data_IF_465925831891
#
_entry.id   IF_465925831891
#
_cell.length_a   1.000
_cell.length_b   1.000
_cell.length_c   1.000
_cell.angle_alpha   90.00
_cell.angle_beta   90.00
_cell.angle_gamma   90.00
#
_symmetry.space_group_name_H-M   'P 1'
#
loop_
_entity.id
_entity.type
_entity.pdbx_description
1 polymer ?
#
# COMPACT_ATOMS: atom_id res chain seq x y z
N UNK A 1 8.79 -1.20 14.90
CA UNK A 1 8.24 -2.20 13.93
C UNK A 1 7.69 -2.80 14.76
N UNK A 2 7.00 -2.40 15.88
CA UNK A 2 5.94 -3.08 17.09
C UNK A 2 4.71 -2.65 16.87
N UNK A 3 4.67 -1.70 16.17
CA UNK A 3 3.48 -0.90 15.94
C UNK A 3 2.28 -1.68 15.25
N UNK A 4 1.12 -1.43 15.42
CA UNK A 4 0.26 -2.69 15.04
C UNK A 4 0.07 -2.74 13.44
N UNK A 5 -0.29 -1.27 12.58
CA UNK A 5 -0.04 -1.22 11.29
C UNK A 5 0.63 0.12 11.21
N UNK A 6 1.79 0.57 10.08
CA UNK A 6 2.36 1.15 9.98
C UNK A 6 2.04 1.96 8.67
N UNK A 7 1.60 2.93 8.20
CA UNK A 7 1.24 4.05 6.99
C UNK A 7 2.73 5.01 6.57
N UNK A 8 3.24 4.46 5.55
CA UNK A 8 4.15 5.96 5.45
C UNK A 8 3.92 6.58 4.07
N UNK A 9 3.84 8.05 4.47
CA UNK A 9 3.08 8.54 3.35
C UNK A 9 4.55 8.92 2.44
N UNK A 10 4.91 9.39 1.05
CA UNK A 10 6.14 9.99 0.26
C UNK A 10 4.93 10.39 -0.85
N UNK A 11 5.95 11.91 -1.02
CA UNK A 11 5.45 13.15 -1.97
C UNK A 11 6.32 13.56 -2.39
N UNK A 12 6.50 14.07 -3.99
CA UNK A 12 7.32 14.66 -4.65
C UNK A 12 8.59 14.00 -5.44
N UNK A 13 8.62 14.39 -6.46
CA UNK A 13 9.93 13.74 -7.00
C UNK A 13 11.45 13.69 -5.98
N UNK A 14 11.63 14.90 -5.37
CA UNK A 14 13.27 14.34 -4.78
C UNK A 14 13.08 13.35 -3.74
N UNK A 15 11.49 12.93 -3.52
CA UNK A 15 11.84 11.10 -2.57
C UNK A 15 11.64 9.97 -3.61
N UNK A 16 11.95 10.18 -5.24
CA UNK A 16 11.17 8.96 -5.81
C UNK A 16 12.83 7.91 -5.60
N UNK A 17 13.72 8.40 -5.40
CA UNK A 17 15.07 7.61 -5.49
C UNK A 17 14.42 6.74 -3.85
N UNK A 18 14.22 7.10 -2.57
CA UNK A 18 14.21 6.70 -1.38
C UNK A 18 12.85 5.86 -1.45
N UNK A 19 11.96 6.16 -2.38
CA UNK A 19 10.55 5.07 -2.86
C UNK A 19 10.78 3.97 -2.98
N UNK A 20 12.21 4.04 -4.30
CA UNK A 20 12.67 3.15 -5.24
C UNK A 20 13.59 1.88 -4.44
N UNK A 21 14.37 2.76 -3.25
CA UNK A 21 15.22 1.71 -2.45
C UNK A 21 14.48 0.99 -1.50
N UNK A 22 13.32 1.76 -1.08
CA UNK A 22 12.34 0.96 -0.41
C UNK A 22 11.06 0.00 -0.49
N UNK A 23 11.33 0.11 -1.87
CA UNK A 23 10.52 -1.35 -2.58
C UNK A 23 10.94 -2.33 -3.64
N UNK A 24 12.03 -1.85 -3.88
CA UNK A 24 12.47 -2.82 -5.48
C UNK A 24 13.44 -3.08 -4.92
N UNK A 25 14.78 -2.58 -3.67
CA UNK A 25 15.92 -3.26 -3.23
C UNK A 25 14.99 -3.42 -1.83
N UNK A 26 16.71 -4.25 -1.60
CA UNK A 26 16.49 -4.87 -0.52
C UNK A 26 16.42 -4.28 0.96
N UNK A 27 16.17 -5.27 1.91
CA UNK A 27 16.07 -4.16 3.35
C UNK A 27 17.63 -4.07 3.80
N UNK A 28 17.91 -2.41 3.84
CA UNK A 28 19.18 -1.72 4.25
C UNK A 28 19.33 -0.16 5.35
N UNK A 29 20.25 -0.93 6.08
CA UNK A 29 20.46 0.59 7.20
C UNK A 29 21.05 1.39 6.77
N UNK A 30 21.13 1.94 5.37
CA UNK A 30 21.61 3.10 4.63
C UNK A 30 20.16 4.01 3.99
N UNK A 31 19.06 2.94 4.13
CA UNK A 31 17.65 3.00 3.68
C UNK A 31 16.62 2.51 4.63
N UNK A 32 16.66 3.67 6.03
CA UNK A 32 15.90 3.10 6.64
C UNK A 32 14.37 2.24 6.67
N UNK A 33 13.35 3.45 6.03
CA UNK A 33 12.43 2.97 5.65
C UNK A 33 12.35 1.95 5.29
N UNK A 34 12.72 1.36 4.30
CA UNK A 34 13.40 0.10 3.91
C UNK A 34 12.62 -1.55 5.08
N UNK A 35 12.88 -1.24 6.33
CA UNK A 35 12.39 -2.01 7.08
C UNK A 35 10.89 -2.08 7.24
N UNK A 36 9.90 -1.06 6.23
CA UNK A 36 8.97 -1.49 6.32
C UNK A 36 7.90 -2.88 5.75
N UNK A 37 9.43 -2.98 4.73
CA UNK A 37 9.43 -4.40 4.12
C UNK A 37 8.97 -5.71 5.09
N UNK A 38 9.78 -5.68 6.74
CA UNK A 38 9.52 -6.40 7.37
C UNK A 38 8.11 -6.77 8.06
N UNK A 39 7.15 -5.36 7.79
CA UNK A 39 6.47 -5.11 8.67
C UNK A 39 4.46 -6.29 8.34
N UNK A 40 4.21 -6.72 8.69
CA UNK A 40 3.20 -7.61 8.41
C UNK A 40 2.46 -6.41 8.14
N UNK A 41 2.00 -5.43 8.59
CA UNK A 41 1.35 -4.70 7.69
C UNK A 41 1.49 -2.96 7.83
N UNK A 42 2.92 -3.41 6.59
CA UNK A 42 3.10 -1.89 6.06
C UNK A 42 2.06 -1.35 4.73
N UNK A 43 1.78 -0.06 4.62
CA UNK A 43 1.52 0.52 3.26
C UNK A 43 2.30 1.57 3.39
N UNK A 44 2.06 1.96 1.79
CA UNK A 44 3.21 3.20 1.68
C UNK A 44 2.19 3.73 0.50
N UNK A 45 1.35 4.85 0.60
CA UNK A 45 1.06 6.35 0.34
C UNK A 45 2.15 7.20 -0.38
N UNK A 46 1.55 7.16 -1.96
CA UNK A 46 2.34 8.19 -2.80
C UNK A 46 1.70 8.65 -3.90
N UNK A 47 2.27 10.02 -4.10
CA UNK A 47 1.69 10.45 -5.23
C UNK A 47 2.48 10.51 -6.27
N UNK A 48 2.11 10.78 -7.74
CA UNK A 48 2.92 10.19 -9.22
C UNK A 48 4.15 10.35 -9.45
N UNK A 49 4.27 11.73 -8.86
CA UNK A 49 5.55 12.46 -8.70
C UNK A 49 6.90 11.38 -7.80
N UNK A 50 6.76 10.81 -7.36
CA UNK A 50 7.48 9.89 -6.23
C UNK A 50 7.39 8.69 -7.01
N UNK A 51 7.17 8.35 -7.78
CA UNK A 51 7.15 6.89 -8.70
C UNK A 51 7.86 7.66 -9.69
N UNK A 52 8.74 7.86 -10.07
CA UNK A 52 10.03 8.37 -11.21
C UNK A 52 10.66 7.46 -11.32
N UNK A 53 10.92 6.84 -10.19
CA UNK A 53 12.68 6.44 -10.12
C UNK A 53 11.88 4.89 -10.06
N UNK A 54 10.56 4.43 -9.96
CA UNK A 54 10.15 2.77 -9.83
C UNK A 54 10.29 2.62 -11.26
N UNK A 55 10.28 0.81 -11.31
CA UNK A 55 10.01 0.20 -12.77
C UNK A 55 8.75 0.46 -12.92
N UNK A 56 8.39 0.59 -13.92
CA UNK A 56 7.20 1.06 -15.02
C UNK A 56 5.94 -0.58 -14.62
N UNK A 57 6.82 -1.68 -13.88
CA UNK A 57 6.27 -2.60 -13.79
C UNK A 57 5.53 -2.87 -12.55
N UNK A 58 6.52 -2.27 -11.81
CA UNK A 58 5.98 -1.79 -10.50
C UNK A 58 4.85 -1.49 -9.87
N UNK A 59 4.86 0.06 -10.78
CA UNK A 59 3.47 1.34 -10.46
C UNK A 59 2.76 0.36 -11.24
N UNK A 60 2.81 -0.35 -11.93
CA UNK A 60 1.48 -0.74 -12.66
C UNK A 60 0.58 -2.17 -11.97
N UNK A 61 1.92 -2.70 -11.19
CA UNK A 61 1.11 -3.56 -10.26
C UNK A 61 0.39 -3.32 -9.37
N UNK A 62 0.56 -2.45 -8.25
CA UNK A 62 -0.12 -2.00 -7.53
C UNK A 62 -0.94 -1.05 -7.89
N UNK A 63 -1.19 -0.55 -9.10
CA UNK A 63 -2.37 0.37 -10.14
C UNK A 63 -3.41 -0.95 -10.22
N UNK A 64 -3.04 -1.56 -10.48
CA UNK A 64 -3.75 -2.64 -10.71
C UNK A 64 -4.52 -3.65 -9.62
N UNK A 65 -3.58 -3.32 -8.48
CA UNK A 65 -3.99 -3.66 -7.29
C UNK A 65 -4.95 -3.00 -6.67
N UNK A 66 -4.51 -1.56 -6.50
CA UNK A 66 -5.71 -0.78 -6.26
C UNK A 66 -7.02 -0.55 -6.82
N UNK A 67 -6.83 -0.56 -7.94
CA UNK A 67 -7.95 -0.76 -8.85
C UNK A 67 -9.10 -1.70 -7.99
N UNK A 68 -8.77 -3.01 -8.01
CA UNK A 68 -9.32 -4.11 -7.66
C UNK A 68 -9.96 -3.70 -6.12
N UNK A 69 -9.52 -2.72 -5.25
CA UNK A 69 -9.53 -2.94 -3.99
C UNK A 69 -10.74 -1.78 -4.07
N UNK A 70 -10.60 -0.77 -4.67
CA UNK A 70 -11.80 -0.03 -4.59
C UNK A 70 -12.93 -0.44 -5.61
N UNK A 71 -12.62 -1.55 -6.48
CA UNK A 71 -13.97 -1.94 -7.28
C UNK A 71 -14.97 -2.87 -5.58
N UNK A 72 -13.94 -3.58 -4.95
CA UNK A 72 -14.44 -4.56 -4.05
C UNK A 72 -15.00 -4.00 -2.32
N UNK A 73 -14.62 -2.82 -2.34
CA UNK A 73 -14.62 -2.11 -0.82
C UNK A 73 -14.99 -0.76 -0.89
N UNK A 74 -14.81 0.07 -1.99
CA UNK A 74 -15.51 1.29 -2.74
C UNK A 74 -13.87 2.41 -1.93
N UNK A 75 -14.16 3.49 -2.00
CA UNK A 75 -13.44 4.57 -1.77
C UNK A 75 -13.15 4.88 -0.49
N UNK A 76 -14.31 4.28 0.18
CA UNK A 76 -14.44 5.24 1.99
C UNK A 76 -13.75 4.12 3.05
N UNK A 77 -13.30 2.62 2.37
CA UNK A 77 -13.65 1.41 3.41
C UNK A 77 -12.04 0.83 3.50
N UNK A 78 -10.96 1.52 2.98
CA UNK A 78 -9.56 0.78 3.19
C UNK A 78 -9.02 0.64 4.48
N UNK A 79 -8.75 -0.60 5.39
CA UNK A 79 -8.01 -1.05 6.14
C UNK A 79 -6.41 -1.02 5.96
N UNK A 80 -6.06 -0.63 6.74
CA UNK A 80 -4.78 -0.78 6.64
C UNK A 80 -3.52 -1.78 5.63
N UNK A 81 -4.62 -3.06 6.08
CA UNK A 81 -4.44 -4.44 5.02
C UNK A 81 -5.28 -4.69 4.02
N UNK A 82 -5.84 -3.66 3.37
CA UNK A 82 -7.03 -3.94 2.00
C UNK A 82 -7.98 -4.72 2.87
N UNK A 83 -8.17 -4.88 3.71
CA UNK A 83 -9.19 -5.96 4.59
C UNK A 83 -10.85 -5.30 4.95
N UNK A 84 -11.65 -5.77 4.13
CA UNK A 84 -12.97 -5.70 4.30
C UNK A 84 -13.56 -5.09 5.92
N UNK A 85 -13.86 -4.37 5.88
CA UNK A 85 -14.27 -3.89 7.49
C UNK A 85 -16.19 -4.12 7.65
N UNK A 86 -16.62 -4.45 6.60
CA UNK A 86 -18.60 -4.59 6.20
C UNK A 86 -18.06 -5.08 4.49
N UNK A 87 -18.79 -6.54 4.87
CA UNK A 87 -19.18 -6.46 3.34
C UNK A 87 -20.71 -6.48 3.28
N UNK A 88 -21.26 -5.56 2.98
CA UNK A 88 -23.06 -5.57 2.40
C UNK A 88 -23.59 -6.67 1.63
N UNK A 89 -22.65 -8.06 1.42
CA UNK A 89 -23.50 -8.77 0.58
C UNK A 89 -23.82 -10.22 1.32
N UNK A 90 -23.59 -10.18 2.33
CA UNK A 90 -23.98 -11.11 3.13
C UNK A 90 -25.25 -11.60 4.39
N UNK A 91 -25.51 -10.06 4.47
CA UNK A 91 -27.17 -10.17 5.58
C UNK A 91 -28.19 -10.78 4.83
N UNK A 92 -28.41 -11.05 4.06
CA UNK A 92 -30.07 -11.28 3.02
C UNK A 92 -30.33 -12.82 3.05
N UNK A 93 -29.43 -13.94 3.19
CA UNK A 93 -29.87 -15.58 3.41
C UNK A 93 -30.10 -15.89 4.71
N UNK A 94 -29.93 -15.21 5.87
CA UNK A 94 -30.40 -15.80 7.15
C UNK A 94 -31.63 -15.83 7.99
N UNK A 95 -32.69 -15.79 7.10
CA UNK A 95 -34.31 -15.34 7.80
C UNK A 95 -35.07 -16.59 6.51
N UNK A 96 -35.21 -17.60 7.28
CA UNK A 96 -36.12 -18.65 7.35
C UNK A 96 -35.69 -20.03 7.99
#
# INVERSE_FOLDING_TARGET
MDAREVCVIITGAHKALALAKCIEEGVNHMWTVSAIQLHPRGMVVCDEDATLELHVKTVNYFKSIEKVHEQLIGSDNVGLQGGVRSWRGVEATYHQ
#
